data_IF_471751810080
#
_entry.id   IF_471751810080
#
_cell.length_a   1.000
_cell.length_b   1.000
_cell.length_c   1.000
_cell.angle_alpha   90.00
_cell.angle_beta   90.00
_cell.angle_gamma   90.00
#
_symmetry.space_group_name_H-M   'P 1'
#
loop_
_entity.id
_entity.type
_entity.pdbx_description
1 polymer ?
#
# COMPACT_ATOMS: atom_id res chain seq x y z
N UNK A 1 4.63 7.32 20.56
CA UNK A 1 4.98 6.03 18.98
C UNK A 1 3.94 6.16 18.36
N UNK A 2 3.46 5.88 17.61
CA UNK A 2 2.33 5.35 17.21
C UNK A 2 3.18 4.22 16.14
N UNK A 3 3.00 3.23 15.16
CA UNK A 3 3.35 2.15 14.53
C UNK A 3 2.47 2.35 12.93
N UNK A 4 2.25 3.72 12.70
CA UNK A 4 1.85 3.56 11.36
C UNK A 4 2.69 3.50 10.49
N UNK A 5 2.29 3.04 9.01
CA UNK A 5 3.31 2.92 8.11
C UNK A 5 3.58 4.61 7.55
N UNK A 6 4.56 4.88 7.18
CA UNK A 6 4.87 6.64 6.65
C UNK A 6 5.68 6.27 5.31
N UNK A 7 4.92 6.97 3.79
CA UNK A 7 6.02 6.96 3.20
C UNK A 7 5.99 8.47 2.77
N UNK A 8 7.31 9.18 2.25
CA UNK A 8 7.49 10.75 1.21
C UNK A 8 8.07 10.01 0.35
N UNK A 9 7.74 11.02 -0.83
CA UNK A 9 7.65 11.04 -2.08
C UNK A 9 8.56 12.36 -2.54
N UNK A 10 8.97 12.79 -3.96
CA UNK A 10 9.20 14.08 -4.34
C UNK A 10 8.31 14.35 -5.62
N UNK A 11 8.13 15.32 -5.40
CA UNK A 11 6.97 16.00 -6.10
C UNK A 11 7.65 16.95 -6.87
N UNK A 12 7.68 16.64 -8.30
CA UNK A 12 8.51 18.11 -9.14
C UNK A 12 7.48 19.36 -9.44
N UNK A 13 5.85 18.76 -9.19
CA UNK A 13 5.08 20.10 -10.08
C UNK A 13 5.24 21.19 -8.38
N UNK A 14 5.60 20.81 -7.65
CA UNK A 14 5.43 21.12 -6.17
C UNK A 14 7.17 21.59 -5.39
N UNK A 15 8.31 20.99 -6.03
CA UNK A 15 9.67 21.38 -5.78
C UNK A 15 9.66 20.82 -4.33
N UNK A 16 8.82 19.63 -3.43
CA UNK A 16 9.04 19.59 -2.63
C UNK A 16 8.66 18.20 -2.25
N UNK A 17 8.97 17.32 -0.91
CA UNK A 17 8.41 16.19 -0.25
C UNK A 17 7.30 16.08 0.00
N UNK A 18 6.35 15.02 -0.27
CA UNK A 18 4.94 14.78 0.17
C UNK A 18 4.88 13.68 1.23
N UNK A 19 4.92 13.45 2.17
CA UNK A 19 4.56 12.95 3.28
C UNK A 19 3.28 12.39 3.80
N UNK A 20 2.97 11.28 3.81
CA UNK A 20 1.52 10.49 3.60
C UNK A 20 1.85 9.27 4.45
N UNK A 21 0.94 9.13 5.31
CA UNK A 21 0.16 7.79 6.13
C UNK A 21 -0.45 6.64 5.23
N UNK A 22 0.25 5.78 4.75
CA UNK A 22 -0.96 5.06 4.51
C UNK A 22 -2.42 4.04 4.71
N UNK A 23 -1.73 4.20 6.15
CA UNK A 23 -3.50 4.05 6.67
C UNK A 23 -4.64 4.72 6.81
N UNK A 24 -3.83 6.04 6.38
CA UNK A 24 -4.89 7.56 6.62
C UNK A 24 -4.25 8.22 5.73
N UNK A 25 -4.47 7.99 4.15
CA UNK A 25 -3.88 8.66 3.11
C UNK A 25 -4.55 10.09 3.10
N UNK A 26 -5.50 10.12 3.50
CA UNK A 26 -5.98 12.28 3.71
C UNK A 26 -5.24 12.92 4.19
N UNK A 27 -4.12 12.06 5.29
CA UNK A 27 -2.93 13.12 6.20
C UNK A 27 -1.85 12.81 5.28
N UNK A 28 -1.21 14.23 4.94
CA UNK A 28 -0.24 14.14 4.45
C UNK A 28 0.20 15.63 4.63
N UNK A 29 1.29 15.87 4.67
CA UNK A 29 2.51 16.70 4.84
C UNK A 29 3.56 16.83 3.87
N UNK A 30 3.56 18.45 3.19
CA UNK A 30 4.26 18.79 2.42
C UNK A 30 5.79 19.17 3.26
N UNK A 31 6.64 19.01 2.75
CA UNK A 31 7.72 20.00 2.95
C UNK A 31 8.83 20.12 2.28
N UNK A 32 10.79 21.24 2.26
CA UNK A 32 11.30 20.99 1.08
C UNK A 32 12.38 19.70 1.75
N UNK A 33 12.69 18.60 2.70
CA UNK A 33 13.17 17.47 2.78
C UNK A 33 12.27 16.63 3.27
N UNK A 34 13.28 15.57 2.73
CA UNK A 34 12.07 14.28 3.11
C UNK A 34 12.13 14.07 4.97
N UNK A 35 12.88 15.05 5.62
CA UNK A 35 13.06 14.51 7.21
C UNK A 35 11.62 15.16 7.56
N UNK A 36 11.50 16.52 7.13
CA UNK A 36 10.71 16.94 7.85
C UNK A 36 9.28 16.56 7.30
N UNK A 37 9.03 15.95 5.83
CA UNK A 37 7.48 15.42 5.35
C UNK A 37 7.35 14.51 6.51
N UNK A 38 8.29 13.66 6.61
CA UNK A 38 7.80 12.31 7.88
C UNK A 38 7.45 12.67 8.69
N UNK A 39 8.38 13.69 9.58
CA UNK A 39 8.01 13.95 10.90
C UNK A 39 6.96 15.12 10.77
N UNK A 40 6.42 15.80 9.90
CA UNK A 40 4.92 16.44 9.48
C UNK A 40 4.10 15.69 9.52
N UNK A 41 3.85 14.73 8.53
CA UNK A 41 2.94 13.74 8.93
C UNK A 41 2.87 12.57 10.03
N UNK A 42 3.56 12.29 10.56
CA UNK A 42 3.72 11.70 12.28
C UNK A 42 2.92 12.64 13.06
N UNK A 43 3.24 13.76 13.14
CA UNK A 43 3.17 14.80 13.99
C UNK A 43 1.46 14.75 13.67
N UNK A 44 0.98 14.97 12.69
CA UNK A 44 -0.27 15.44 11.85
C UNK A 44 -1.45 13.94 12.81
N UNK A 45 -0.50 12.38 12.35
CA UNK A 45 -1.42 11.28 12.65
C UNK A 45 -1.41 11.19 14.27
N UNK A 46 -0.51 11.84 14.81
CA UNK A 46 -0.17 11.76 16.28
C UNK A 46 -1.73 12.75 16.73
N UNK A 47 -1.84 14.08 16.51
CA UNK A 47 -2.86 14.97 16.51
C UNK A 47 -3.92 14.03 16.46
N UNK A 48 -4.16 13.67 14.92
CA UNK A 48 -5.50 13.20 14.65
C UNK A 48 -5.83 11.81 15.51
N UNK A 49 -5.01 11.46 16.01
CA UNK A 49 -5.15 10.23 17.44
C UNK A 49 -5.74 10.47 18.35
N UNK A 50 -5.64 11.67 18.67
CA UNK A 50 -5.61 12.44 20.06
C UNK A 50 -7.10 13.25 20.29
N UNK A 51 -7.31 13.38 18.90
CA UNK A 51 -9.04 14.23 18.92
C UNK A 51 -9.90 12.98 18.84
N UNK A 52 -9.54 11.94 17.86
CA UNK A 52 -10.56 10.79 17.67
C UNK A 52 -10.35 9.70 19.17
N UNK A 53 -9.63 9.85 20.13
CA UNK A 53 -9.51 8.72 21.67
C UNK A 53 -10.85 8.08 21.96
N UNK A 54 -10.93 7.32 21.47
CA UNK A 54 -12.30 6.49 21.44
C UNK A 54 -13.42 5.88 20.43
N UNK A 55 -12.58 6.00 19.42
CA UNK A 55 -13.18 5.78 17.97
C UNK A 55 -12.29 4.69 17.32
N UNK A 56 -13.07 3.60 16.94
CA UNK A 56 -12.33 2.46 15.73
C UNK A 56 -11.49 3.01 15.03
N UNK A 57 -9.91 3.47 14.84
CA UNK A 57 -8.86 4.05 14.29
C UNK A 57 -8.79 2.85 13.24
N UNK A 58 -8.13 2.88 11.99
CA UNK A 58 -7.68 1.73 11.53
C UNK A 58 -6.39 1.15 11.85
N UNK A 59 -6.16 -0.38 12.17
CA UNK A 59 -5.08 -0.99 12.64
C UNK A 59 -3.59 -0.57 11.78
N UNK A 60 -2.56 -0.01 12.69
CA UNK A 60 -0.98 -0.41 11.57
C UNK A 60 -1.23 -1.47 10.54
N UNK A 61 -0.68 -1.50 9.67
CA UNK A 61 -0.68 -2.41 8.78
C UNK A 61 0.34 -3.46 8.74
N UNK A 62 1.80 -2.75 9.89
CA UNK A 62 2.50 -3.37 10.46
C UNK A 62 2.17 -4.44 11.20
N UNK A 63 1.15 -4.22 11.94
CA UNK A 63 0.46 -4.91 12.90
C UNK A 63 -0.38 -5.28 12.71
N UNK A 64 -1.15 -5.75 11.47
CA UNK A 64 -1.95 -6.91 10.70
C UNK A 64 -1.28 -8.28 10.56
N UNK A 65 -2.12 -8.93 10.94
CA UNK A 65 -2.01 -10.61 10.77
C UNK A 65 -2.07 -11.11 9.48
N UNK A 66 -1.04 -11.05 8.35
CA UNK A 66 -1.80 -11.14 6.86
C UNK A 66 -1.77 -13.10 7.01
N UNK A 67 -2.86 -13.87 7.07
CA UNK A 67 -3.18 -15.40 6.46
C UNK A 67 -2.22 -16.03 5.36
N UNK A 68 -1.84 -14.64 4.16
CA UNK A 68 -1.41 -15.23 3.09
C UNK A 68 -2.45 -15.91 1.71
N UNK A 69 -4.05 -15.58 2.35
CA UNK A 69 -5.21 -15.99 1.70
C UNK A 69 -5.99 -15.08 1.95
N UNK A 70 -6.53 -14.63 0.49
CA UNK A 70 -7.00 -13.92 -0.19
C UNK A 70 -8.07 -13.80 -1.19
N UNK A 71 -9.03 -13.28 -1.37
CA UNK A 71 -10.09 -13.97 -1.92
C UNK A 71 -10.53 -12.97 -3.21
N UNK A 72 -10.09 -12.98 -4.24
CA UNK A 72 -9.99 -12.13 -5.76
C UNK A 72 -11.49 -12.12 -6.43
N UNK A 73 -11.81 -11.23 -6.48
CA UNK A 73 -13.07 -11.31 -8.00
C UNK A 73 -12.82 -10.58 -9.20
N UNK A 74 -12.87 -11.60 -10.00
CA UNK A 74 -12.52 -11.02 -11.25
C UNK A 74 -13.54 -11.58 -12.32
N UNK A 75 -13.20 -11.30 -13.30
CA UNK A 75 -13.98 -11.57 -14.70
C UNK A 75 -13.91 -13.23 -15.36
N UNK A 76 -15.32 -13.76 -15.46
CA UNK A 76 -15.06 -15.22 -16.00
C UNK A 76 -13.88 -15.33 -16.81
N UNK A 77 -13.80 -14.49 -18.26
CA UNK A 77 -12.87 -14.62 -19.09
C UNK A 77 -11.33 -14.42 -18.50
N UNK A 78 -10.80 -13.64 -17.28
CA UNK A 78 -9.62 -14.20 -16.99
C UNK A 78 -9.45 -15.13 -15.76
N UNK A 79 -10.08 -15.26 -15.39
CA UNK A 79 -10.02 -16.80 -14.67
C UNK A 79 -9.96 -17.96 -15.58
N UNK A 80 -10.52 -18.19 -16.81
CA UNK A 80 -10.75 -18.62 -17.63
C UNK A 80 -9.49 -19.11 -18.47
N UNK A 81 -8.68 -17.65 -18.75
CA UNK A 81 -6.94 -17.45 -19.03
C UNK A 81 -6.19 -18.08 -18.37
N UNK A 82 -6.41 -17.84 -16.79
CA UNK A 82 -5.72 -18.25 -15.97
C UNK A 82 -5.56 -19.79 -15.60
N UNK A 83 -6.38 -20.67 -15.75
CA UNK A 83 -6.87 -22.10 -15.57
C UNK A 83 -6.14 -22.73 -16.84
N UNK A 84 -6.52 -22.03 -17.84
CA UNK A 84 -5.80 -22.41 -19.16
C UNK A 84 -4.25 -22.34 -18.88
N UNK A 85 -3.60 -21.66 -18.75
CA UNK A 85 -2.19 -20.94 -18.46
C UNK A 85 -1.20 -21.79 -17.20
N UNK A 86 -2.34 -22.05 -16.30
CA UNK A 86 -1.69 -23.30 -15.05
C UNK A 86 -1.78 -24.21 -15.65
N UNK A 87 -2.62 -24.70 -16.40
CA UNK A 87 -2.87 -26.36 -16.96
C UNK A 87 -1.54 -26.28 -17.80
N UNK A 88 -1.17 -25.82 -18.58
CA UNK A 88 -0.11 -25.78 -19.67
C UNK A 88 1.00 -25.79 -19.32
N UNK A 89 1.54 -25.11 -18.06
CA UNK A 89 2.62 -25.02 -17.29
C UNK A 89 2.51 -26.66 -16.30
N UNK A 90 1.61 -27.01 -16.09
CA UNK A 90 1.31 -28.05 -15.16
C UNK A 90 1.53 -27.76 -14.02
N UNK A 91 1.12 -26.50 -13.31
CA UNK A 91 0.65 -26.32 -12.08
C UNK A 91 -0.82 -25.94 -11.29
N UNK A 92 -0.83 -25.92 -10.53
CA UNK A 92 -1.96 -25.35 -9.91
C UNK A 92 -1.98 -23.90 -9.94
N UNK A 93 -3.49 -23.38 -10.60
CA UNK A 93 -3.76 -21.84 -10.64
C UNK A 93 -3.24 -20.79 -9.74
N UNK A 94 -3.35 -21.55 -7.74
CA UNK A 94 -2.93 -20.42 -6.89
C UNK A 94 -1.65 -20.52 -6.92
N UNK A 95 -0.78 -21.47 -7.62
CA UNK A 95 0.84 -21.44 -8.45
C UNK A 95 1.03 -20.37 -8.98
N UNK A 96 0.06 -20.77 -10.17
CA UNK A 96 0.43 -19.75 -11.30
C UNK A 96 0.28 -18.51 -11.16
N UNK A 97 -0.91 -17.75 -10.42
CA UNK A 97 -1.16 -16.61 -9.85
C UNK A 97 -0.23 -16.00 -9.03
N UNK A 98 0.23 -16.90 -8.20
CA UNK A 98 1.95 -16.51 -7.34
C UNK A 98 2.64 -16.21 -7.99
N UNK A 99 3.33 -16.86 -9.30
CA UNK A 99 4.50 -16.42 -10.33
C UNK A 99 4.12 -15.15 -10.85
N UNK A 100 3.21 -15.52 -11.04
CA UNK A 100 2.79 -14.19 -12.12
C UNK A 100 2.74 -12.56 -11.32
N UNK A 101 2.06 -12.58 -9.48
CA UNK A 101 2.52 -11.47 -8.81
C UNK A 101 3.59 -11.26 -8.21
N UNK A 102 4.52 -12.20 -8.20
CA UNK A 102 6.32 -12.33 -7.98
C UNK A 102 6.62 -11.67 -8.91
N UNK A 103 6.48 -11.87 -10.17
CA UNK A 103 6.92 -11.20 -11.82
C UNK A 103 6.99 -9.76 -12.07
N UNK A 104 6.23 -9.14 -10.73
CA UNK A 104 5.15 -7.96 -11.21
C UNK A 104 6.90 -7.09 -10.70
N UNK A 105 7.32 -6.17 -11.90
CA UNK A 105 8.94 -5.53 -10.96
C UNK A 105 7.77 -4.55 -10.75
N UNK A 106 8.83 -3.97 -8.80
CA UNK A 106 8.11 -3.09 -7.94
C UNK A 106 7.51 -1.55 -8.87
N UNK A 107 6.04 -1.52 -9.02
CA UNK A 107 5.80 -0.25 -9.73
C UNK A 107 6.65 0.77 -9.89
N UNK A 108 7.26 1.12 -10.71
CA UNK A 108 7.97 2.21 -10.70
C UNK A 108 7.22 3.82 -10.45
N UNK A 109 7.35 4.43 -9.37
CA UNK A 109 6.45 5.09 -8.89
C UNK A 109 6.37 6.29 -10.33
N UNK A 110 6.40 6.50 -11.62
CA UNK A 110 6.65 7.19 -12.83
C UNK A 110 6.21 6.89 -14.04
N UNK A 111 5.38 5.57 -13.53
CA UNK A 111 4.57 5.06 -14.79
C UNK A 111 3.17 5.59 -14.25
N UNK A 112 2.71 7.11 -15.23
CA UNK A 112 1.47 7.41 -15.33
C UNK A 112 1.36 8.02 -16.95
#
# INVERSE_FOLDING_TARGET
>A
MNHYTYRAEWSREHDEYVGRCLELPFLTHWAPTLREAIAGVERAVDEHLAERAGEAMPAPITDRKFSGTFVVRTSPALHARLAVEAADQNVSMNHWIVQKLADRPPSSLLDW
#
